data_IF_180071914456
#
_entry.id   IF_180071914456
#
_cell.length_a   1.000
_cell.length_b   1.000
_cell.length_c   1.000
_cell.angle_alpha   90.00
_cell.angle_beta   90.00
_cell.angle_gamma   90.00
#
_symmetry.space_group_name_H-M   'P 1'
#
loop_
_entity.id
_entity.type
_entity.pdbx_description
1 polymer ?
#
# COMPACT_ATOMS: atom_id res chain seq x y z
N UNK A 1 0.73 -38.46 -8.58
CA UNK A 1 -0.43 -37.95 -10.51
C UNK A 1 -1.72 -37.66 -9.57
N UNK A 2 -1.43 -36.43 -9.47
CA UNK A 2 -2.59 -35.39 -9.42
C UNK A 2 -3.40 -35.09 -10.55
N UNK A 3 -4.60 -35.65 -10.75
CA UNK A 3 -5.00 -34.64 -11.95
C UNK A 3 -6.00 -33.42 -11.83
N UNK A 4 -4.54 -32.49 -12.89
CA UNK A 4 -4.92 -31.59 -13.22
C UNK A 4 -6.89 -31.47 -14.08
N UNK A 5 -7.72 -30.91 -13.55
CA UNK A 5 -8.78 -31.00 -14.09
C UNK A 5 -8.44 -29.20 -14.68
N UNK A 6 -8.38 -29.55 -15.82
CA UNK A 6 -8.83 -28.32 -16.72
C UNK A 6 -10.44 -28.40 -17.19
N UNK A 7 -10.93 -26.83 -16.43
CA UNK A 7 -11.72 -26.38 -17.03
C UNK A 7 -12.13 -26.05 -18.35
N UNK A 8 -13.01 -26.70 -19.36
CA UNK A 8 -12.73 -26.11 -20.85
C UNK A 8 -13.72 -24.81 -21.25
N UNK A 9 -13.26 -23.67 -21.33
CA UNK A 9 -13.89 -22.95 -21.69
C UNK A 9 -13.78 -21.07 -21.58
N UNK A 10 -12.81 -21.12 -20.92
CA UNK A 10 -12.44 -19.67 -20.54
C UNK A 10 -11.33 -19.26 -21.61
N UNK A 11 -11.85 -18.16 -22.43
CA UNK A 11 -11.02 -17.43 -23.50
C UNK A 11 -10.85 -16.21 -22.90
N UNK A 12 -9.29 -15.87 -22.33
CA UNK A 12 -8.96 -15.03 -21.60
C UNK A 12 -9.29 -13.44 -22.05
N UNK A 13 -10.46 -13.44 -21.99
CA UNK A 13 -11.27 -11.96 -22.09
C UNK A 13 -10.19 -11.69 -21.09
N UNK A 14 -9.15 -10.70 -21.13
CA UNK A 14 -8.50 -9.67 -20.22
C UNK A 14 -9.53 -8.62 -19.55
N UNK A 15 -10.01 -8.71 -18.63
CA UNK A 15 -11.26 -7.68 -18.54
C UNK A 15 -10.13 -6.48 -17.66
N UNK A 16 -10.95 -5.58 -18.71
CA UNK A 16 -9.86 -4.09 -18.65
C UNK A 16 -10.72 -3.47 -17.72
N UNK A 17 -10.38 -2.70 -16.49
CA UNK A 17 -11.36 -2.03 -15.32
C UNK A 17 -11.82 -0.73 -16.72
N UNK A 18 -13.23 -0.34 -16.43
CA UNK A 18 -13.95 0.72 -17.08
C UNK A 18 -13.01 1.68 -16.60
N UNK A 19 -13.11 2.62 -18.26
CA UNK A 19 -12.10 3.79 -18.07
C UNK A 19 -13.51 4.75 -17.70
N UNK A 20 -13.27 5.74 -16.87
CA UNK A 20 -14.35 6.50 -16.22
C UNK A 20 -14.14 7.69 -17.42
N UNK A 21 -15.17 8.51 -17.90
CA UNK A 21 -14.91 9.94 -18.41
C UNK A 21 -14.78 10.66 -17.31
N UNK A 22 -13.70 11.74 -17.83
CA UNK A 22 -13.79 13.05 -16.81
C UNK A 22 -13.21 13.98 -17.68
N UNK A 23 -13.78 15.83 -17.78
CA UNK A 23 -13.09 16.66 -17.85
C UNK A 23 -11.78 16.98 -18.76
N UNK A 24 -11.26 17.54 -19.55
CA UNK A 24 -10.08 17.78 -19.26
C UNK A 24 -9.30 18.57 -18.85
N UNK A 25 -10.27 19.44 -17.97
CA UNK A 25 -9.43 19.88 -17.20
C UNK A 25 -8.91 19.35 -15.83
N UNK A 26 -9.48 18.21 -15.21
CA UNK A 26 -9.33 16.94 -14.52
C UNK A 26 -8.08 15.97 -15.14
N UNK A 27 -7.94 15.55 -16.09
CA UNK A 27 -7.13 14.90 -16.73
C UNK A 27 -5.85 15.50 -16.88
N UNK A 28 -5.71 16.94 -17.24
CA UNK A 28 -4.67 18.07 -16.81
C UNK A 28 -4.39 18.05 -15.32
N UNK A 29 -4.94 18.18 -14.88
CA UNK A 29 -4.55 18.35 -13.11
C UNK A 29 -3.96 17.27 -12.87
N UNK A 30 -4.23 15.93 -12.97
CA UNK A 30 -4.30 14.91 -12.43
C UNK A 30 -2.58 14.87 -13.48
N UNK A 31 -2.04 15.28 -14.45
CA UNK A 31 -0.82 15.16 -15.27
C UNK A 31 0.24 16.46 -14.23
N UNK A 32 -0.71 17.65 -13.76
CA UNK A 32 0.38 18.36 -13.54
C UNK A 32 0.86 18.48 -11.73
N UNK A 33 -0.06 17.11 -11.30
CA UNK A 33 -0.02 17.09 -9.80
C UNK A 33 1.11 15.75 -9.83
N UNK A 34 1.86 15.55 -8.41
CA UNK A 34 2.33 14.44 -8.32
C UNK A 34 1.58 13.71 -7.73
N UNK A 35 1.42 12.51 -8.36
CA UNK A 35 0.49 11.34 -7.82
C UNK A 35 0.88 9.69 -7.77
N UNK A 36 0.67 9.43 -6.14
CA UNK A 36 1.75 8.28 -5.70
C UNK A 36 0.84 7.31 -5.26
N UNK A 37 0.44 6.07 -5.97
CA UNK A 37 -0.14 5.23 -5.83
C UNK A 37 0.28 4.06 -4.95
N UNK A 38 -0.99 3.20 -4.58
CA UNK A 38 -0.13 1.78 -4.33
C UNK A 38 -0.53 0.53 -4.95
N UNK A 39 0.13 -0.17 -5.44
CA UNK A 39 0.06 -1.04 -6.14
C UNK A 39 0.77 -2.79 -5.50
N UNK A 40 -0.53 -3.49 -6.01
CA UNK A 40 -0.16 -4.72 -5.45
C UNK A 40 0.36 -4.91 -6.05
N UNK A 41 1.33 -5.69 -5.90
CA UNK A 41 2.18 -6.69 -7.38
C UNK A 41 1.71 -8.14 -7.41
N UNK A 42 2.12 -8.61 -8.38
CA UNK A 42 1.33 -9.91 -8.71
C UNK A 42 2.23 -10.85 -7.66
N UNK A 43 1.18 -11.84 -6.94
CA UNK A 43 1.88 -12.32 -5.66
C UNK A 43 2.06 -13.92 -6.44
N UNK A 44 3.33 -14.43 -6.50
CA UNK A 44 3.83 -15.28 -7.51
C UNK A 44 5.16 -14.96 -7.93
N UNK A 45 5.66 -15.78 -8.25
CA UNK A 45 7.10 -16.10 -8.98
C UNK A 45 6.64 -16.04 -10.52
N UNK A 46 5.86 -15.30 -10.70
CA UNK A 46 5.43 -15.29 -12.63
C UNK A 46 4.51 -14.42 -12.93
N UNK A 47 4.99 -13.12 -12.87
CA UNK A 47 4.43 -12.46 -14.83
C UNK A 47 5.23 -13.19 -15.51
N UNK A 48 4.25 -14.01 -16.07
CA UNK A 48 5.22 -14.32 -17.91
C UNK A 48 5.78 -13.61 -19.01
N UNK A 49 4.90 -12.51 -18.62
CA UNK A 49 5.68 -11.50 -19.54
C UNK A 49 5.48 -10.19 -19.49
N UNK A 50 7.05 -9.30 -19.05
CA UNK A 50 7.20 -8.39 -18.95
C UNK A 50 6.52 -7.17 -19.48
N UNK A 51 6.13 -7.41 -20.55
CA UNK A 51 5.22 -6.47 -21.90
C UNK A 51 3.61 -5.88 -20.40
N UNK A 52 2.89 -6.32 -20.01
CA UNK A 52 2.19 -6.58 -19.12
C UNK A 52 2.48 -5.82 -18.46
N UNK A 53 3.71 -5.51 -17.28
CA UNK A 53 4.17 -4.97 -16.95
C UNK A 53 4.43 -3.37 -17.33
N UNK A 54 5.27 -3.31 -18.22
CA UNK A 54 5.54 -1.99 -19.17
C UNK A 54 4.35 -1.32 -19.46
N UNK A 55 2.74 -2.15 -20.11
CA UNK A 55 2.17 -1.61 -20.66
C UNK A 55 0.87 -1.09 -19.57
N UNK A 56 1.11 -1.26 -18.89
CA UNK A 56 0.68 -1.18 -16.95
C UNK A 56 0.92 0.23 -17.30
N UNK A 57 2.28 0.01 -16.59
CA UNK A 57 2.99 1.51 -16.39
C UNK A 57 2.70 2.31 -17.19
N UNK A 58 2.95 1.90 -18.59
CA UNK A 58 2.91 3.29 -19.46
C UNK A 58 1.04 4.35 -19.83
N UNK A 59 0.02 2.86 -19.59
CA UNK A 59 -0.94 3.58 -19.20
C UNK A 59 -1.12 4.52 -18.17
N UNK A 60 -0.28 4.35 -17.07
CA UNK A 60 -0.31 5.26 -15.36
C UNK A 60 0.75 6.67 -16.42
N UNK A 61 1.43 6.27 -17.13
CA UNK A 61 2.43 8.03 -16.96
C UNK A 61 1.50 8.63 -17.57
N UNK A 62 1.02 7.69 -18.82
CA UNK A 62 -0.13 8.41 -19.79
C UNK A 62 -0.92 9.30 -19.27
N UNK A 63 -1.96 8.58 -18.12
CA UNK A 63 -2.50 9.49 -17.29
C UNK A 63 -2.32 10.48 -16.06
N UNK A 64 -1.27 10.45 -15.89
CA UNK A 64 -0.88 11.78 -15.42
C UNK A 64 0.00 11.14 -13.89
N UNK A 65 0.28 9.32 -14.12
CA UNK A 65 0.45 8.62 -12.28
C UNK A 65 1.51 9.15 -12.48
N UNK A 66 2.57 9.58 -11.27
CA UNK A 66 3.98 9.73 -11.20
C UNK A 66 4.75 8.76 -10.73
N UNK A 67 3.81 7.55 -9.88
CA UNK A 67 4.77 6.65 -9.24
C UNK A 67 3.98 5.42 -8.46
N UNK A 68 4.51 4.51 -8.09
CA UNK A 68 3.91 3.96 -7.66
C UNK A 68 4.26 2.86 -6.40
N UNK A 69 4.07 3.06 -4.64
CA UNK A 69 4.38 2.20 -3.94
C UNK A 69 4.29 0.53 -4.29
N UNK A 70 5.29 0.00 -4.60
CA UNK A 70 4.95 -1.46 -5.04
C UNK A 70 5.31 -1.92 -4.28
N UNK A 71 4.70 -3.56 -4.19
CA UNK A 71 4.66 -4.55 -2.97
C UNK A 71 5.37 -5.76 -3.59
N UNK A 72 6.87 -5.84 -2.94
CA UNK A 72 7.54 -6.96 -3.07
C UNK A 72 7.03 -8.62 -2.73
N UNK A 73 6.66 -8.50 -1.88
CA UNK A 73 6.21 -9.88 -0.72
C UNK A 73 5.04 -9.84 -0.66
N UNK A 74 4.27 -11.21 -0.43
CA UNK A 74 2.79 -11.76 -0.29
C UNK A 74 3.60 -12.12 1.74
N UNK A 75 2.19 -12.86 2.37
CA UNK A 75 2.06 -13.41 3.49
C UNK A 75 3.11 -14.34 3.70
N UNK A 76 3.34 -15.15 2.95
CA UNK A 76 4.20 -16.52 2.63
C UNK A 76 5.60 -17.10 2.34
N UNK A 77 5.98 -15.52 1.96
CA UNK A 77 7.42 -15.43 1.17
C UNK A 77 8.60 -15.25 1.99
N UNK A 78 9.59 -15.41 1.59
CA UNK A 78 10.72 -16.24 2.36
C UNK A 78 12.12 -14.30 1.64
N UNK A 79 12.91 -14.01 2.32
CA UNK A 79 13.83 -13.24 1.96
C UNK A 79 14.33 -13.91 0.43
N UNK A 80 14.35 -14.95 0.14
CA UNK A 80 15.11 -15.68 -0.99
C UNK A 80 14.46 -15.01 -1.82
N UNK A 81 12.64 -14.81 -1.51
CA UNK A 81 11.66 -14.75 -2.64
C UNK A 81 11.49 -13.14 -2.75
N UNK A 82 11.81 -12.27 -1.71
CA UNK A 82 11.49 -10.96 -2.10
C UNK A 82 12.92 -10.55 -3.17
N UNK A 83 14.26 -11.29 -2.27
CA UNK A 83 15.12 -10.78 -3.56
C UNK A 83 14.92 -11.44 -4.69
N UNK A 84 14.10 -12.49 -5.16
CA UNK A 84 13.88 -12.85 -6.53
C UNK A 84 13.03 -11.66 -7.21
N UNK A 85 11.87 -11.52 -6.66
CA UNK A 85 10.65 -10.18 -6.92
C UNK A 85 12.09 -8.88 -7.20
N UNK A 86 12.12 -8.56 -6.30
CA UNK A 86 13.13 -7.15 -6.32
C UNK A 86 13.89 -7.46 -7.99
N UNK A 87 14.78 -8.34 -7.72
CA UNK A 87 15.45 -8.68 -9.06
C UNK A 87 14.94 -8.71 -10.47
N UNK A 88 13.73 -9.43 -10.40
CA UNK A 88 12.70 -9.47 -11.88
C UNK A 88 12.30 -8.45 -12.05
N UNK A 89 12.02 -7.45 -10.77
CA UNK A 89 11.14 -5.93 -11.22
C UNK A 89 12.47 -5.42 -12.19
N UNK A 90 13.49 -5.21 -11.75
CA UNK A 90 14.97 -4.06 -11.28
C UNK A 90 15.40 -4.73 -13.45
N UNK A 91 14.83 -6.35 -13.55
CA UNK A 91 15.47 -6.74 -14.64
C UNK A 91 14.46 -6.36 -15.63
N UNK A 92 13.37 -6.37 -15.78
CA UNK A 92 12.33 -5.89 -16.48
C UNK A 92 12.48 -4.40 -17.02
N UNK A 93 12.45 -4.04 -16.03
CA UNK A 93 12.69 -2.43 -16.08
C UNK A 93 14.07 -1.90 -16.79
N UNK A 94 14.95 -2.64 -16.78
CA UNK A 94 16.12 -2.62 -17.36
C UNK A 94 16.15 -2.84 -18.78
N UNK A 95 14.86 -2.86 -19.34
CA UNK A 95 14.57 -2.95 -21.10
C UNK A 95 14.34 -1.47 -21.11
N UNK A 96 14.19 -1.01 -20.21
CA UNK A 96 13.58 0.78 -20.40
C UNK A 96 13.90 1.79 -19.49
N UNK A 97 15.46 1.77 -19.43
CA UNK A 97 16.03 2.37 -18.33
C UNK A 97 15.57 3.87 -18.48
N UNK A 98 15.03 4.82 -19.16
CA UNK A 98 14.26 5.82 -19.09
C UNK A 98 12.99 6.40 -18.27
N UNK A 99 12.01 5.06 -18.55
CA UNK A 99 10.99 4.82 -18.09
C UNK A 99 10.48 4.55 -16.39
N UNK A 100 12.00 4.56 -15.91
CA UNK A 100 11.89 4.27 -14.49
C UNK A 100 13.11 5.34 -13.57
N UNK A 101 12.34 5.50 -12.55
CA UNK A 101 13.53 6.00 -11.14
C UNK A 101 12.82 5.57 -9.92
N UNK A 102 13.77 4.68 -9.46
CA UNK A 102 14.00 3.68 -7.98
C UNK A 102 14.15 4.91 -7.20
N UNK A 103 13.33 4.84 -6.04
CA UNK A 103 13.21 5.92 -5.10
C UNK A 103 13.67 5.90 -3.64
N UNK A 104 14.48 6.70 -3.30
CA UNK A 104 15.32 6.73 -2.38
C UNK A 104 15.33 7.95 -1.69
N UNK A 105 14.60 9.01 -2.08
CA UNK A 105 14.39 10.49 -1.35
C UNK A 105 12.86 11.01 -2.41
N UNK A 106 12.40 11.85 -1.76
CA UNK A 106 11.74 12.53 -2.49
C UNK A 106 11.91 13.62 -3.52
N UNK A 107 13.05 13.74 -3.73
CA UNK A 107 13.74 14.31 -4.99
C UNK A 107 13.71 13.27 -6.11
N UNK A 108 13.54 11.82 -5.74
CA UNK A 108 13.57 11.09 -6.97
C UNK A 108 11.95 10.92 -7.34
N UNK A 109 11.32 11.11 -6.88
CA UNK A 109 9.59 11.53 -6.87
C UNK A 109 9.48 12.77 -7.96
N UNK A 110 10.05 13.95 -7.49
CA UNK A 110 10.10 15.09 -7.84
C UNK A 110 10.65 15.20 -9.31
N UNK A 111 11.56 14.14 -9.62
CA UNK A 111 12.45 13.63 -10.66
C UNK A 111 11.90 13.40 -11.68
N UNK A 112 11.03 12.30 -10.97
CA UNK A 112 10.42 11.45 -11.79
C UNK A 112 8.69 11.84 -12.66
N UNK A 113 8.56 12.42 -11.90
CA UNK A 113 7.37 14.13 -12.64
C UNK A 113 7.55 14.67 -13.67
N UNK A 114 9.00 15.30 -13.27
CA UNK A 114 9.38 15.89 -14.07
C UNK A 114 9.82 15.38 -15.55
N UNK A 115 10.43 14.57 -15.06
CA UNK A 115 10.58 13.23 -16.40
C UNK A 115 9.64 12.87 -16.90
N UNK A 116 8.38 12.51 -16.66
CA UNK A 116 7.51 11.65 -17.30
C UNK A 116 7.53 10.00 -16.71
N UNK A 117 8.56 10.10 -15.91
CA UNK A 117 9.45 8.71 -15.59
C UNK A 117 8.44 8.05 -14.64
N UNK A 118 8.45 6.70 -14.55
CA UNK A 118 7.71 6.26 -13.16
C UNK A 118 8.37 6.22 -11.89
N UNK A 119 8.21 7.17 -10.98
CA UNK A 119 8.91 6.93 -9.61
C UNK A 119 8.20 5.23 -8.82
N UNK A 120 9.21 4.45 -8.67
CA UNK A 120 9.64 3.26 -7.98
C UNK A 120 9.72 3.13 -6.82
N UNK A 121 8.98 3.23 -5.59
CA UNK A 121 8.39 2.93 -4.66
C UNK A 121 8.41 1.49 -4.02
N UNK A 122 9.46 0.90 -3.23
CA UNK A 122 9.13 -0.19 -2.91
C UNK A 122 8.66 -0.33 -1.16
N UNK A 123 7.58 -1.50 -1.38
CA UNK A 123 7.38 -1.86 -0.21
C UNK A 123 7.35 -3.40 0.59
N UNK A 124 7.05 -3.80 1.09
CA UNK A 124 6.63 -5.12 2.00
C UNK A 124 5.71 -5.56 2.68
N UNK A 125 4.32 -6.81 2.25
CA UNK A 125 2.96 -6.86 3.35
C UNK A 125 3.17 -7.88 4.23
N UNK A 126 4.70 -8.57 4.82
CA UNK A 126 4.87 -9.12 5.79
C UNK A 126 6.24 -9.07 6.56
N UNK A 127 6.09 -9.10 7.88
CA UNK A 127 7.07 -9.20 8.24
C UNK A 127 8.23 -10.87 8.54
N UNK A 128 7.32 -11.67 7.92
CA UNK A 128 7.64 -13.07 7.80
C UNK A 128 8.65 -13.05 7.13
N UNK A 129 9.17 -12.35 5.95
CA UNK A 129 10.68 -12.48 5.17
C UNK A 129 11.96 -12.00 6.41
N UNK A 130 11.65 -11.66 7.78
CA UNK A 130 12.75 -11.60 8.25
C UNK A 130 13.29 -12.93 8.90
N UNK A 131 12.64 -13.46 9.18
CA UNK A 131 12.94 -14.80 9.93
C UNK A 131 13.55 -15.10 10.70
N UNK A 132 13.12 -14.24 11.76
CA UNK A 132 13.60 -14.04 12.89
C UNK A 132 15.22 -13.61 13.07
N UNK A 133 15.43 -13.01 12.23
CA UNK A 133 16.89 -11.80 11.73
C UNK A 133 16.50 -10.20 11.57
N UNK A 134 16.82 -9.59 12.61
CA UNK A 134 16.56 -8.44 12.58
C UNK A 134 17.16 -7.23 11.67
N UNK A 135 18.47 -8.15 11.29
CA UNK A 135 19.86 -7.59 11.04
C UNK A 135 19.34 -6.81 9.46
N UNK A 136 18.59 -7.89 8.90
CA UNK A 136 17.69 -7.68 7.59
C UNK A 136 16.56 -6.43 7.13
N UNK A 137 16.10 -5.74 8.25
CA UNK A 137 15.55 -4.42 8.25
C UNK A 137 16.78 -3.33 8.31
N UNK A 138 17.70 -3.58 8.20
CA UNK A 138 18.62 -2.21 7.69
C UNK A 138 19.24 -2.55 6.16
N UNK A 139 19.35 -4.22 5.42
CA UNK A 139 19.45 -4.66 4.27
C UNK A 139 17.93 -4.03 4.10
N UNK A 140 16.99 -4.23 3.93
CA UNK A 140 15.53 -3.19 3.46
C UNK A 140 15.59 -2.14 3.59
N UNK A 141 16.05 -1.32 4.01
CA UNK A 141 16.56 0.02 3.92
C UNK A 141 17.36 0.46 2.89
N UNK A 142 18.41 -0.31 2.89
CA UNK A 142 19.46 -0.16 1.87
C UNK A 142 18.96 -0.81 0.03
N UNK A 143 18.18 -1.53 0.27
CA UNK A 143 17.27 -2.13 -1.14
C UNK A 143 16.03 -0.66 -0.79
N UNK A 144 15.93 0.14 -0.41
CA UNK A 144 15.19 1.25 -0.98
C UNK A 144 13.40 0.98 -0.75
N UNK A 145 13.44 -0.10 0.40
CA UNK A 145 11.47 -0.69 0.84
C UNK A 145 11.75 0.75 1.98
N UNK A 146 10.71 1.71 1.26
CA UNK A 146 9.97 2.82 2.35
C UNK A 146 8.93 2.58 3.39
N UNK A 147 8.67 1.13 3.30
CA UNK A 147 7.35 0.71 4.11
C UNK A 147 7.14 -0.59 4.56
N UNK A 148 6.63 -1.32 5.60
CA UNK A 148 6.41 -2.43 5.81
C UNK A 148 4.94 -2.67 6.76
N UNK A 149 4.32 -3.90 6.13
CA UNK A 149 3.55 -3.90 6.94
C UNK A 149 3.81 -5.09 7.93
N UNK A 150 3.49 -5.01 9.36
CA UNK A 150 3.88 -6.17 9.99
C UNK A 150 3.49 -7.79 10.14
N UNK A 151 1.91 -7.63 9.68
CA UNK A 151 1.28 -8.73 9.93
C UNK A 151 -0.01 -9.12 8.22
N UNK A 152 0.29 -9.80 7.63
CA UNK A 152 -1.36 -9.86 6.64
C UNK A 152 -2.10 -10.68 7.22
N UNK A 153 -2.89 -11.22 6.75
CA UNK A 153 -4.09 -11.88 7.06
C UNK A 153 -4.60 -12.68 8.04
N UNK A 154 -3.54 -13.25 8.25
CA UNK A 154 -3.45 -14.46 9.21
C UNK A 154 -1.95 -14.28 10.16
N UNK A 155 -2.29 -14.65 11.36
CA UNK A 155 -1.35 -15.47 12.45
C UNK A 155 0.19 -15.10 12.03
N UNK A 156 1.06 -14.20 12.14
CA UNK A 156 2.46 -14.61 12.14
C UNK A 156 3.29 -14.66 13.73
N UNK A 157 3.99 -14.66 13.46
CA UNK A 157 5.52 -14.34 14.86
C UNK A 157 5.55 -12.69 15.20
N UNK A 158 4.61 -11.59 14.51
CA UNK A 158 4.65 -10.65 15.35
C UNK A 158 3.05 -9.89 15.79
N UNK A 159 2.13 -10.88 15.41
CA UNK A 159 0.63 -10.63 15.93
C UNK A 159 -0.51 -11.39 14.88
N UNK A 160 -1.33 -11.12 14.86
CA UNK A 160 -2.81 -11.12 14.14
C UNK A 160 -2.51 -9.84 12.74
N UNK A 161 -3.37 -10.92 11.97
CA UNK A 161 -3.96 -10.08 11.06
C UNK A 161 -5.34 -10.42 10.71
N UNK A 162 -5.57 -9.22 9.81
CA UNK A 162 -7.34 -9.06 10.34
C UNK A 162 -8.43 -9.58 10.05
N UNK A 163 -7.97 -11.37 8.91
CA UNK A 163 -8.66 -12.30 8.78
C UNK A 163 -8.83 -12.98 9.98
N UNK A 164 -7.15 -13.46 10.80
CA UNK A 164 -7.58 -13.96 12.35
C UNK A 164 -8.31 -13.52 13.11
N UNK A 165 -7.94 -12.17 12.98
CA UNK A 165 -9.00 -11.07 14.16
C UNK A 165 -10.04 -11.45 13.86
N UNK A 166 -10.90 -11.56 12.62
CA UNK A 166 -12.60 -11.31 12.22
C UNK A 166 -12.97 -13.02 12.39
N UNK A 167 -11.96 -13.85 12.81
CA UNK A 167 -12.04 -15.16 13.32
C UNK A 167 -11.75 -15.51 14.55
N UNK A 168 -12.04 -14.41 15.47
CA UNK A 168 -12.00 -14.49 16.39
C UNK A 168 -10.42 -14.66 17.43
N UNK A 169 -9.39 -14.73 16.58
CA UNK A 169 -8.19 -14.51 16.98
C UNK A 169 -6.99 -13.44 16.84
N UNK A 170 -6.97 -12.50 17.90
CA UNK A 170 -6.61 -11.50 17.86
C UNK A 170 -6.30 -11.17 19.32
N UNK A 171 -4.59 -11.62 19.83
CA UNK A 171 -3.92 -12.02 20.55
C UNK A 171 -2.95 -10.13 20.58
N UNK A 172 -2.90 -9.68 19.74
CA UNK A 172 -2.23 -8.52 20.17
C UNK A 172 -0.60 -8.53 19.57
N UNK A 173 0.24 -7.09 19.68
CA UNK A 173 1.44 -7.19 18.89
C UNK A 173 2.05 -7.91 20.08
N UNK A 174 3.22 -9.14 19.49
CA UNK A 174 3.89 -9.59 20.15
C UNK A 174 5.56 -9.00 20.80
N UNK A 175 6.44 -9.50 21.53
CA UNK A 175 7.61 -8.98 22.14
C UNK A 175 8.54 -8.37 20.74
N UNK A 176 8.21 -10.03 19.48
CA UNK A 176 8.80 -9.95 18.52
C UNK A 176 8.81 -8.73 17.29
N UNK A 177 7.50 -8.74 17.60
CA UNK A 177 6.86 -7.53 16.85
C UNK A 177 7.19 -6.12 17.17
N UNK A 178 7.42 -5.90 18.45
CA UNK A 178 8.03 -4.34 19.30
C UNK A 178 9.41 -4.71 18.93
N UNK A 179 10.32 -5.15 18.60
CA UNK A 179 11.60 -5.58 18.57
C UNK A 179 11.87 -5.07 16.80
N UNK A 180 10.78 -5.48 15.78
CA UNK A 180 10.83 -5.08 14.62
C UNK A 180 10.44 -3.61 14.64
N UNK A 181 9.58 -3.36 15.11
CA UNK A 181 9.25 -1.68 15.51
C UNK A 181 10.35 -1.17 15.38
N UNK A 182 10.86 -1.38 16.78
CA UNK A 182 12.44 -0.50 17.38
C UNK A 182 13.13 -0.33 15.92
N UNK A 183 13.63 -1.07 15.17
CA UNK A 183 14.22 -1.49 13.98
C UNK A 183 13.68 -0.79 13.13
N UNK A 184 12.46 -0.77 12.37
CA UNK A 184 11.40 0.13 11.67
C UNK A 184 11.83 1.65 12.18
N UNK A 185 11.43 1.97 12.78
CA UNK A 185 12.03 3.50 13.86
C UNK A 185 13.66 3.81 13.44
N UNK A 186 14.33 2.88 13.53
CA UNK A 186 15.64 3.07 13.92
C UNK A 186 16.64 3.42 12.15
N UNK A 187 15.44 2.79 11.46
CA UNK A 187 16.45 2.72 10.37
C UNK A 187 15.55 3.54 8.92
N UNK A 188 14.34 4.34 9.79
CA UNK A 188 13.57 5.28 8.79
C UNK A 188 12.68 4.18 7.74
N UNK A 189 12.02 2.91 8.31
CA UNK A 189 10.81 2.38 7.13
C UNK A 189 9.48 2.58 8.31
N UNK A 190 8.86 3.23 6.92
CA UNK A 190 7.66 3.38 8.08
C UNK A 190 6.52 2.14 8.58
N UNK A 191 5.88 2.26 9.54
CA UNK A 191 5.26 1.22 9.79
C UNK A 191 3.88 1.33 9.26
N UNK A 192 3.41 0.43 8.70
CA UNK A 192 2.36 0.31 7.75
C UNK A 192 1.17 -0.87 8.37
N UNK A 193 0.17 -0.43 8.68
CA UNK A 193 -0.55 -1.43 9.72
C UNK A 193 -1.57 -1.95 8.90
N UNK A 194 -1.38 -1.10 7.53
CA UNK A 194 -2.93 -2.23 6.72
C UNK A 194 -2.55 -3.67 6.77
N UNK A 195 -4.32 -4.56 7.09
CA UNK A 195 -3.98 -6.00 7.04
C UNK A 195 -3.89 -6.07 8.28
N UNK A 196 -3.21 -5.54 9.28
CA UNK A 196 -3.48 -5.90 10.40
C UNK A 196 -4.74 -6.05 11.32
N UNK A 197 -4.83 -7.20 12.34
CA UNK A 197 -5.68 -7.15 13.20
C UNK A 197 -6.22 -5.90 14.00
N UNK A 198 -7.15 -5.38 14.41
CA UNK A 198 -7.48 -4.68 15.52
C UNK A 198 -6.98 -4.77 16.27
N UNK A 199 -6.74 -5.46 17.31
CA UNK A 199 -5.81 -5.46 18.46
C UNK A 199 -4.27 -5.15 18.31
N UNK A 200 -4.00 -5.98 17.60
CA UNK A 200 -2.73 -5.90 17.55
C UNK A 200 -2.03 -4.47 16.42
N UNK A 201 -3.27 -4.08 15.60
CA UNK A 201 -2.60 -2.33 15.29
C UNK A 201 -2.52 -1.14 16.79
N UNK A 202 -3.96 -1.56 17.47
CA UNK A 202 -3.81 -0.73 18.74
C UNK A 202 -2.18 -1.12 19.25
N UNK A 203 -2.10 -1.95 19.75
CA UNK A 203 -0.82 -2.39 20.35
C UNK A 203 0.22 -1.80 19.71
N UNK A 204 0.15 -1.86 18.51
CA UNK A 204 1.74 -1.40 17.70
C UNK A 204 1.67 0.12 17.70
N UNK A 205 0.27 0.95 17.83
CA UNK A 205 0.00 2.09 18.42
C UNK A 205 0.49 3.10 19.04
N UNK A 206 0.20 2.07 20.39
CA UNK A 206 0.61 2.22 21.45
C UNK A 206 1.68 2.28 21.91
N UNK A 207 2.53 1.71 21.66
CA UNK A 207 3.81 1.08 21.37
C UNK A 207 4.78 2.48 20.36
N UNK A 208 4.36 2.61 19.66
CA UNK A 208 5.16 3.37 18.81
C UNK A 208 4.48 5.25 19.86
N UNK A 209 3.61 5.44 19.96
CA UNK A 209 3.29 6.79 20.49
C UNK A 209 3.95 6.78 21.42
N UNK A 210 4.14 5.60 22.99
CA UNK A 210 5.20 5.76 23.76
C UNK A 210 6.29 5.95 23.48
N UNK A 211 6.90 5.48 22.78
CA UNK A 211 8.18 4.91 22.36
C UNK A 211 8.74 6.02 21.72
N UNK A 212 8.29 6.35 20.23
CA UNK A 212 8.91 7.26 19.44
C UNK A 212 7.90 8.42 18.93
N UNK A 213 7.22 8.96 19.93
CA UNK A 213 6.08 10.20 20.15
C UNK A 213 6.48 10.76 18.40
N UNK A 214 5.79 11.21 17.77
CA UNK A 214 5.27 12.23 16.38
C UNK A 214 5.95 11.02 15.31
N UNK A 215 6.34 10.16 15.55
CA UNK A 215 6.73 9.53 14.43
C UNK A 215 5.73 8.70 13.36
N UNK A 216 5.67 9.10 12.80
CA UNK A 216 4.09 8.87 11.75
C UNK A 216 4.14 7.27 11.41
N UNK A 217 2.74 6.36 11.66
CA UNK A 217 2.35 5.27 10.96
C UNK A 217 1.58 5.67 10.00
N UNK A 218 1.13 4.27 9.16
CA UNK A 218 0.22 4.40 8.25
C UNK A 218 -0.82 3.21 8.12
N UNK A 219 -1.71 3.59 7.45
CA UNK A 219 -2.44 2.60 6.43
C UNK A 219 -2.66 2.83 5.14
N UNK A 220 -2.08 2.19 4.34
CA UNK A 220 -1.58 2.57 3.21
C UNK A 220 -2.23 2.34 2.39
N UNK A 221 -3.25 0.98 2.43
CA UNK A 221 -4.25 0.92 1.61
C UNK A 221 -5.62 0.27 2.66
N UNK A 222 -6.72 1.05 3.30
CA UNK A 222 -7.86 0.56 3.81
C UNK A 222 -8.72 1.21 3.91
N UNK A 223 -10.04 0.89 3.84
CA UNK A 223 -11.31 1.65 3.51
C UNK A 223 -11.81 1.85 5.21
N UNK A 224 -12.88 3.16 5.28
CA UNK A 224 -13.47 3.46 6.56
C UNK A 224 -14.61 2.42 7.03
N UNK A 225 -14.61 1.58 8.03
CA UNK A 225 -15.02 0.66 8.41
C UNK A 225 -16.90 1.59 8.76
N UNK A 226 -16.43 2.70 9.09
CA UNK A 226 -17.82 3.63 9.56
C UNK A 226 -18.55 3.96 8.31
N UNK A 227 -18.07 3.94 6.93
CA UNK A 227 -18.91 3.89 5.58
C UNK A 227 -20.11 2.82 5.24
N UNK A 228 -19.35 1.79 5.90
CA UNK A 228 -19.87 0.64 5.23
C UNK A 228 -20.49 -0.74 6.25
N UNK A 229 -20.55 0.20 7.89
CA UNK A 229 -21.38 -0.63 9.02
C UNK A 229 -23.10 -1.05 8.67
N UNK A 230 -23.41 -0.37 7.91
CA UNK A 230 -25.13 -0.42 8.38
C UNK A 230 -25.43 -1.82 6.72
N UNK A 231 -24.61 -2.21 5.76
CA UNK A 231 -24.62 -3.33 5.06
C UNK A 231 -24.47 -4.78 5.83
N UNK A 232 -25.63 -5.59 5.46
CA UNK A 232 -25.15 -7.10 6.18
C UNK A 232 -24.42 -7.81 5.65
N UNK A 233 -24.08 -7.42 4.19
CA UNK A 233 -22.89 -7.96 3.28
C UNK A 233 -21.24 -7.49 3.70
N UNK A 234 -21.39 -6.13 4.30
CA UNK A 234 -20.17 -5.89 5.34
C UNK A 234 -19.66 -6.51 6.36
N UNK A 235 -20.70 -7.57 7.11
CA UNK A 235 -20.08 -8.11 8.43
C UNK A 235 -20.25 -9.48 7.85
N UNK A 236 -19.65 -10.07 6.49
CA UNK A 236 -19.47 -11.09 5.92
C UNK A 236 -18.53 -11.60 5.01
N UNK A 237 -18.34 -10.24 4.22
CA UNK A 237 -16.96 -10.06 2.92
C UNK A 237 -16.28 -9.02 3.51
N UNK A 238 -14.95 -9.58 3.52
CA UNK A 238 -13.90 -8.10 3.26
C UNK A 238 -13.87 -7.17 4.21
N UNK A 239 -14.91 -6.92 4.59
CA UNK A 239 -15.45 -5.57 5.69
C UNK A 239 -13.86 -6.05 6.82
N UNK A 240 -14.07 -6.89 7.12
CA UNK A 240 -12.78 -6.94 8.04
C UNK A 240 -11.38 -6.29 8.09
N UNK A 241 -11.33 -6.13 6.69
CA UNK A 241 -10.00 -5.51 6.20
C UNK A 241 -10.11 -3.96 6.71
N UNK A 242 -11.41 -3.25 7.07
CA UNK A 242 -11.36 -1.87 7.05
C UNK A 242 -11.10 -1.56 8.46
N UNK A 243 -10.75 -0.37 8.65
CA UNK A 243 -10.62 0.57 9.71
C UNK A 243 -11.59 1.12 10.26
N UNK A 244 -11.23 1.17 11.93
CA UNK A 244 -12.62 2.01 12.86
C UNK A 244 -11.66 3.00 12.36
N UNK A 245 -12.93 4.59 13.08
CA UNK A 245 -12.45 5.40 13.17
C UNK A 245 -11.78 6.12 14.22
N UNK A 246 -11.55 5.24 14.93
CA UNK A 246 -10.58 5.04 16.47
C UNK A 246 -8.87 4.72 15.76
N UNK A 247 -9.27 3.94 14.79
CA UNK A 247 -7.58 3.45 14.33
C UNK A 247 -7.03 5.25 13.08
N UNK A 248 -7.89 5.55 12.61
CA UNK A 248 -7.87 6.46 11.53
C UNK A 248 -7.41 7.87 12.40
N UNK A 249 -8.28 8.26 13.65
CA UNK A 249 -7.87 8.97 14.38
C UNK A 249 -6.68 8.94 15.31
N UNK A 250 -6.08 7.82 15.59
CA UNK A 250 -4.42 7.50 16.19
C UNK A 250 -3.64 7.96 15.06
N UNK A 251 -3.77 7.21 13.87
CA UNK A 251 -3.08 8.25 12.65
C UNK A 251 -3.00 9.95 12.46
N UNK A 252 -3.83 10.44 12.47
CA UNK A 252 -3.88 11.68 12.75
C UNK A 252 -2.97 11.97 13.71
N UNK A 253 -3.23 11.58 14.96
CA UNK A 253 -2.39 11.95 15.91
C UNK A 253 -0.98 11.75 15.64
N UNK A 254 -0.36 10.85 15.09
CA UNK A 254 0.67 10.23 14.79
C UNK A 254 1.58 11.15 13.72
N UNK A 255 0.69 12.16 12.99
CA UNK A 255 0.80 12.45 11.63
C UNK A 255 0.96 11.69 10.55
N UNK A 256 0.37 10.83 10.49
CA UNK A 256 0.54 9.58 9.35
C UNK A 256 -0.55 9.94 8.16
N UNK A 257 -0.53 9.08 7.60
CA UNK A 257 -1.73 8.79 6.34
C UNK A 257 -2.80 7.81 6.35
N UNK A 258 -4.05 7.64 6.08
CA UNK A 258 -4.93 6.94 5.40
C UNK A 258 -5.20 6.73 3.88
N UNK A 259 -4.71 6.06 3.28
CA UNK A 259 -5.14 5.95 1.32
C UNK A 259 -6.51 4.84 1.50
N UNK A 260 -7.95 5.32 1.05
CA UNK A 260 -8.88 4.62 0.63
C UNK A 260 -8.40 3.73 -0.24
N UNK A 261 -8.43 2.60 -0.23
CA UNK A 261 -8.38 1.50 -1.73
C UNK A 261 -9.15 1.46 -2.39
N UNK A 262 -9.16 1.91 -3.78
CA UNK A 262 -10.48 1.69 -4.93
C UNK A 262 -10.58 -0.15 -5.06
N UNK A 263 -11.19 -0.56 -4.23
CA UNK A 263 -11.54 -2.16 -4.04
C UNK A 263 -12.81 -2.43 -3.69
N UNK A 264 -13.58 -3.01 -4.73
CA UNK A 264 -15.29 -2.75 -4.17
C UNK A 264 -15.43 -3.95 -3.25
N UNK A 265 -14.86 -5.19 -3.28
CA UNK A 265 -14.89 -6.63 -2.59
C UNK A 265 -14.42 -5.79 -0.89
N UNK A 266 -13.93 -4.76 -0.55
CA UNK A 266 -13.88 -4.14 0.50
C UNK A 266 -15.04 -3.25 1.18
N UNK A 267 -15.97 -2.95 -0.03
CA UNK A 267 -16.93 -1.72 0.50
C UNK A 267 -18.58 -3.18 1.19
N UNK A 268 -18.99 -3.52 0.27
CA UNK A 268 -20.36 -3.94 0.95
C UNK A 268 -20.55 -5.67 0.43
N UNK A 269 -19.12 -6.14 -0.37
CA UNK A 269 -19.41 -7.36 -0.69
C UNK A 269 -19.95 -7.37 -2.28
N UNK A 270 -20.46 -6.57 -2.79
CA UNK A 270 -21.44 -6.81 -4.28
C UNK A 270 -20.24 -6.53 -5.47
N UNK A 271 -20.34 -7.84 -5.88
CA UNK A 271 -19.52 -8.25 -6.80
C UNK A 271 -20.18 -8.18 -8.36
N UNK A 272 -19.79 -8.19 -9.09
CA UNK A 272 -18.36 -7.66 -9.94
C UNK A 272 -18.61 -6.29 -10.02
N UNK A 273 -19.28 -5.39 -10.03
CA UNK A 273 -19.37 -3.89 -10.99
C UNK A 273 -17.83 -3.08 -10.30
N UNK A 274 -17.41 -2.29 -11.34
CA UNK A 274 -16.36 -1.41 -11.14
C UNK A 274 -16.38 -0.23 -10.26
N UNK A 275 -15.72 -0.05 -9.44
CA UNK A 275 -15.91 1.09 -8.12
C UNK A 275 -16.54 2.32 -8.91
N UNK A 276 -17.01 2.83 -8.91
CA UNK A 276 -17.25 4.30 -9.76
C UNK A 276 -16.53 5.25 -8.70
N UNK A 277 -16.63 6.64 -9.82
CA UNK A 277 -15.82 8.03 -9.29
C UNK A 277 -17.01 8.19 -7.81
N UNK A 278 -18.09 8.07 -7.90
CA UNK A 278 -18.85 8.58 -6.58
C UNK A 278 -18.16 7.73 -5.24
N UNK A 279 -18.50 6.80 -5.32
CA UNK A 279 -18.09 5.66 -4.22
C UNK A 279 -16.55 5.93 -3.66
N UNK A 280 -15.40 6.14 -4.48
CA UNK A 280 -14.07 6.28 -4.81
C UNK A 280 -14.05 7.83 -3.98
N UNK A 281 -14.49 9.13 -4.50
CA UNK A 281 -14.72 10.23 -3.64
C UNK A 281 -15.58 10.20 -2.21
N UNK A 282 -16.03 9.51 -2.06
CA UNK A 282 -17.04 8.75 -0.65
C UNK A 282 -16.09 8.35 0.39
N UNK A 283 -15.36 7.68 -0.40
CA UNK A 283 -14.59 7.23 0.71
C UNK A 283 -13.30 7.98 1.27
N UNK A 284 -12.91 9.00 0.33
CA UNK A 284 -11.61 9.87 0.40
C UNK A 284 -12.59 10.92 1.20
N UNK A 285 -13.61 11.64 1.21
CA UNK A 285 -14.63 12.62 2.11
C UNK A 285 -14.91 11.91 2.91
N UNK A 286 -15.11 10.69 3.20
CA UNK A 286 -15.38 10.46 4.95
C UNK A 286 -13.85 10.36 5.56
N UNK A 287 -13.22 10.23 4.77
CA UNK A 287 -11.50 10.34 5.41
C UNK A 287 -11.24 11.74 6.12
N UNK A 288 -11.47 12.67 4.96
CA UNK A 288 -10.99 14.06 5.43
C UNK A 288 -11.72 14.69 5.88
N UNK A 289 -13.47 14.30 6.41
CA UNK A 289 -14.15 14.55 7.46
C UNK A 289 -13.52 14.38 8.38
N UNK A 290 -13.03 13.11 8.67
CA UNK A 290 -13.08 12.59 9.98
C UNK A 290 -11.42 12.95 10.66
N UNK A 291 -10.45 13.00 9.82
CA UNK A 291 -8.94 13.19 9.89
C UNK A 291 -8.43 14.24 9.71
N UNK A 292 -9.28 15.18 8.40
CA UNK A 292 -8.92 16.76 7.87
C UNK A 292 -7.87 15.61 6.93
N UNK A 293 -7.71 16.95 5.39
CA UNK A 293 -7.12 16.65 4.11
C UNK A 293 -5.73 16.24 4.73
N UNK A 294 -5.20 16.60 5.07
CA UNK A 294 -3.54 16.91 5.49
C UNK A 294 -3.09 15.03 5.86
N UNK A 295 -4.03 14.04 6.35
CA UNK A 295 -3.71 12.87 6.42
C UNK A 295 -4.76 11.57 5.67
N UNK A 296 -4.84 12.06 4.68
CA UNK A 296 -5.35 11.03 3.49
C UNK A 296 -4.75 10.78 2.41
N UNK A 297 -4.49 10.20 1.73
CA UNK A 297 -3.72 9.73 0.57
C UNK A 297 -5.14 8.78 -0.29
N UNK A 298 -4.34 7.95 -1.51
CA UNK A 298 -4.95 7.18 -2.29
C UNK A 298 -4.53 5.98 -2.44
N UNK A 299 -5.40 4.94 -2.73
CA UNK A 299 -4.86 3.61 -3.26
C UNK A 299 -5.20 3.07 -4.64
N UNK A 300 -5.14 1.91 -4.85
CA UNK A 300 -5.95 1.23 -5.76
C UNK A 300 -5.44 -0.40 -5.46
N UNK A 301 -4.67 -0.59 -4.85
CA UNK A 301 -4.11 -2.15 -4.76
C UNK A 301 -4.62 -3.11 -6.17
N UNK A 302 -4.68 -2.07 -6.98
CA UNK A 302 -4.62 -3.04 -8.87
C UNK A 302 -3.20 -3.84 -8.43
N UNK A 303 -2.99 -4.39 -10.13
CA UNK A 303 -2.06 -4.95 -10.21
C UNK A 303 -2.36 -5.29 -11.93
N UNK A 304 -0.78 -5.23 -12.73
CA UNK A 304 -0.79 -5.37 -13.51
C UNK A 304 -1.13 -6.81 -14.47
N UNK A 305 -1.52 -7.90 -13.87
CA UNK A 305 -1.57 -9.31 -14.49
C UNK A 305 -2.60 -9.65 -12.99
N UNK A 306 -3.66 -10.61 -12.98
CA UNK A 306 -4.34 -10.98 -12.51
C UNK A 306 -3.89 -12.26 -12.36
N UNK A 307 -3.65 -12.91 -13.19
CA UNK A 307 -3.49 -14.85 -12.86
C UNK A 307 -2.57 -15.27 -12.42
N UNK A 308 -1.36 -14.55 -11.95
CA UNK A 308 -0.49 -14.99 -10.89
C UNK A 308 -0.70 -15.11 -9.26
N UNK A 309 -1.80 -14.02 -9.66
CA UNK A 309 -2.57 -13.60 -8.02
C UNK A 309 -3.52 -14.78 -7.69
N UNK A 310 -4.26 -14.70 -8.76
CA UNK A 310 -5.64 -15.81 -9.05
C UNK A 310 -4.58 -17.16 -8.44
N UNK A 311 -3.90 -17.45 -8.48
CA UNK A 311 -3.11 -18.62 -8.83
C UNK A 311 -2.17 -19.18 -7.37
N UNK A 312 -1.62 -18.21 -7.01
CA UNK A 312 -1.52 -17.79 -5.37
C UNK A 312 -2.30 -17.89 -4.16
N UNK A 313 -3.22 -17.12 -4.69
CA UNK A 313 -4.70 -17.21 -3.70
C UNK A 313 -5.51 -19.01 -3.49
N UNK A 314 -5.38 -18.88 -4.48
CA UNK A 314 -5.66 -20.43 -5.00
C UNK A 314 -4.73 -22.00 -4.01
N UNK A 315 -3.66 -21.46 -4.05
CA UNK A 315 -2.40 -22.39 -3.30
C UNK A 315 -2.70 -21.88 -2.21
N UNK A 316 -3.06 -20.45 -1.18
CA UNK A 316 -3.42 -19.97 -0.11
C UNK A 316 -4.32 -19.63 0.52
N UNK A 317 -5.55 -20.66 0.17
CA UNK A 317 -6.85 -20.13 -0.03
C UNK A 317 -7.31 -19.74 1.44
N UNK A 318 -6.57 -20.49 2.80
CA UNK A 318 -6.60 -19.97 4.01
C UNK A 318 -6.58 -18.57 4.38
N UNK A 319 -5.40 -18.16 3.56
CA UNK A 319 -4.99 -16.63 4.07
C UNK A 319 -6.04 -15.49 3.27
N UNK A 320 -7.28 -16.04 2.26
CA UNK A 320 -8.31 -15.57 2.02
C UNK A 320 -9.69 -15.76 1.63
N UNK A 321 -9.69 -16.22 3.06
CA UNK A 321 -11.27 -16.98 3.46
C UNK A 321 -11.92 -17.68 2.88
N UNK A 322 -11.08 -19.08 2.05
CA UNK A 322 -11.59 -19.85 1.47
C UNK A 322 -12.02 -19.76 0.47
N UNK A 323 -11.84 -18.44 -0.62
CA UNK A 323 -12.13 -17.65 -1.49
C UNK A 323 -13.11 -16.60 -1.46
N UNK A 324 -13.69 -16.18 -0.40
CA UNK A 324 -14.18 -15.06 -0.11
C UNK A 324 -13.64 -13.66 -0.10
N UNK A 325 -12.25 -13.79 -0.22
CA UNK A 325 -11.70 -12.78 -0.25
C UNK A 325 -11.57 -12.45 -1.50
N UNK A 326 -10.84 -13.13 -2.35
CA UNK A 326 -10.43 -12.54 -4.26
C UNK A 326 -10.99 -13.88 -5.18
N UNK A 327 -11.03 -14.82 -4.81
CA UNK A 327 -11.60 -15.73 -5.90
C UNK A 327 -12.81 -15.69 -6.43
N UNK A 328 -13.79 -15.26 -5.79
CA UNK A 328 -15.20 -15.09 -5.70
C UNK A 328 -15.10 -13.48 -7.31
N UNK A 329 -14.27 -12.80 -6.96
CA UNK A 329 -13.62 -11.55 -7.81
C UNK A 329 -13.19 -12.01 -9.09
N UNK A 330 -12.69 -13.09 -9.66
CA UNK A 330 -12.11 -13.77 -10.77
C UNK A 330 -12.85 -14.67 -11.23
N UNK A 331 -13.88 -15.26 -11.06
CA UNK A 331 -15.35 -15.59 -11.73
C UNK A 331 -16.02 -14.83 -12.81
N UNK A 332 -16.05 -13.69 -12.38
CA UNK A 332 -16.22 -12.66 -13.87
C UNK A 332 -15.27 -11.69 -14.51
N UNK A 333 -14.17 -12.10 -14.11
CA UNK A 333 -12.55 -11.13 -14.94
C UNK A 333 -13.42 -9.76 -14.44
N UNK A 334 -13.86 -9.38 -13.49
CA UNK A 334 -13.30 -7.77 -12.74
C UNK A 334 -12.31 -8.30 -11.97
N UNK A 335 -11.10 -6.81 -12.41
CA UNK A 335 -10.37 -6.85 -11.08
C UNK A 335 -10.65 -6.26 -10.02
N UNK A 336 -11.98 -6.29 -9.66
CA UNK A 336 -12.54 -5.26 -8.34
C UNK A 336 -11.51 -4.52 -7.45
N UNK A 337 -10.57 -3.51 -8.60
CA UNK A 337 -9.61 -2.98 -8.18
C UNK A 337 -10.03 -1.31 -9.54
N UNK A 338 -10.34 0.02 -9.19
CA UNK A 338 -10.12 1.13 -10.23
C UNK A 338 -8.25 1.61 -10.13
N UNK A 339 -8.41 0.88 -11.29
CA UNK A 339 -7.26 1.53 -11.93
C UNK A 339 -6.91 2.65 -12.18
N UNK A 340 -6.06 3.59 -11.20
CA UNK A 340 -5.64 4.94 -11.26
C UNK A 340 -5.97 5.52 -12.16
N UNK A 341 -4.95 5.01 -13.43
CA UNK A 341 -5.41 5.43 -14.98
C UNK A 341 -6.64 5.67 -15.80
N UNK A 342 -7.47 5.11 -15.36
CA UNK A 342 -8.90 4.55 -15.43
C UNK A 342 -9.73 5.79 -14.61
N UNK A 343 -9.78 5.56 -13.77
CA UNK A 343 -10.42 6.40 -12.87
C UNK A 343 -10.09 8.11 -12.01
N UNK A 344 -8.96 7.82 -11.93
CA UNK A 344 -8.11 9.33 -10.94
C UNK A 344 -8.88 10.43 -11.24
N UNK A 345 -8.91 10.69 -12.32
CA UNK A 345 -9.22 11.99 -13.35
C UNK A 345 -11.01 12.59 -13.15
N UNK A 346 -11.85 11.01 -13.15
CA UNK A 346 -13.07 11.54 -12.90
C UNK A 346 -13.73 11.19 -11.32
N UNK A 347 -12.47 10.73 -10.44
CA UNK A 347 -12.87 11.19 -8.98
C UNK A 347 -12.02 12.43 -8.71
N UNK A 348 -11.86 12.90 -9.50
CA UNK A 348 -10.87 14.85 -9.08
C UNK A 348 -12.20 15.28 -9.64
N UNK A 349 -13.02 15.06 -10.73
CA UNK A 349 -14.20 15.91 -11.19
C UNK A 349 -15.84 15.91 -9.75
N UNK A 350 -15.28 14.76 -9.66
CA UNK A 350 -16.25 14.33 -8.40
C UNK A 350 -15.80 15.41 -6.92
N UNK A 351 -14.47 15.26 -6.45
CA UNK A 351 -14.40 15.93 -5.97
C UNK A 351 -14.53 17.56 -6.09
N UNK A 352 -13.67 18.22 -6.96
CA UNK A 352 -14.36 19.58 -7.01
C UNK A 352 -15.52 19.93 -7.24
N UNK A 353 -16.34 18.92 -7.64
CA UNK A 353 -18.09 19.24 -6.93
C UNK A 353 -18.55 19.54 -6.10
N UNK A 354 -17.73 18.61 -5.32
CA UNK A 354 -17.85 18.71 -3.57
C UNK A 354 -16.73 19.64 -2.91
N UNK A 355 -16.45 20.78 -3.71
CA UNK A 355 -16.04 22.05 -2.75
C UNK A 355 -14.25 21.71 -2.73
N UNK A 356 -13.65 20.63 -2.96
CA UNK A 356 -12.10 20.65 -2.53
C UNK A 356 -11.53 21.66 -3.50
N UNK A 357 -10.24 21.95 -3.11
CA UNK A 357 -9.49 22.64 -4.06
C UNK A 357 -8.37 22.06 -4.54
N UNK A 358 -7.67 22.77 -5.65
CA UNK A 358 -6.65 22.04 -6.07
C UNK A 358 -5.59 21.82 -5.00
N UNK A 359 -5.31 22.67 -4.18
CA UNK A 359 -4.42 22.48 -2.98
C UNK A 359 -4.36 21.19 -2.13
N UNK A 360 -5.82 21.04 -1.64
CA UNK A 360 -6.18 19.75 -1.09
C UNK A 360 -6.46 18.61 -1.71
N UNK A 361 -6.95 18.52 -3.43
CA UNK A 361 -6.73 17.28 -4.08
C UNK A 361 -4.60 17.04 -4.03
N UNK A 362 -4.25 17.86 -4.08
CA UNK A 362 -2.58 17.53 -4.59
C UNK A 362 -1.80 17.10 -3.33
N UNK A 363 -2.67 17.76 -2.28
CA UNK A 363 -2.42 16.67 -0.81
C UNK A 363 -2.31 15.29 -1.03
N UNK A 364 -3.78 15.25 -0.96
CA UNK A 364 -4.62 13.57 -0.92
C UNK A 364 -3.80 12.53 -2.06
N UNK A 365 -3.53 12.89 -3.28
CA UNK A 365 -2.71 12.41 -4.52
C UNK A 365 -1.61 12.06 -4.31
N UNK A 366 -0.77 12.98 -3.57
CA UNK A 366 1.11 12.63 -3.36
C UNK A 366 1.11 12.91 -2.44
N UNK A 367 1.15 14.90 -1.95
CA UNK A 367 1.58 15.48 -1.01
C UNK A 367 1.86 14.60 0.32
N UNK A 368 0.70 14.36 1.22
CA UNK A 368 0.55 13.53 2.33
C UNK A 368 1.83 12.59 2.44
N UNK A 369 1.68 11.38 1.33
CA UNK A 369 2.84 10.78 1.61
C UNK A 369 4.17 10.74 1.43
N UNK A 370 4.52 12.11 0.52
CA UNK A 370 5.59 12.67 0.52
C UNK A 370 6.15 13.44 1.90
N UNK A 371 5.09 13.68 2.59
CA UNK A 371 5.36 14.70 4.31
C UNK A 371 5.68 13.55 5.17
N UNK A 372 5.16 12.19 5.27
CA UNK A 372 5.53 11.25 5.46
C UNK A 372 6.74 10.39 4.89
N UNK A 373 7.09 10.31 3.90
CA UNK A 373 8.02 10.14 3.47
C UNK A 373 9.20 10.59 3.72
N UNK A 374 9.05 12.20 3.68
CA UNK A 374 10.44 13.07 3.99
C UNK A 374 10.62 12.70 5.60
N UNK A 375 8.87 12.93 6.54
CA UNK A 375 9.60 13.10 7.87
C UNK A 375 10.19 11.39 8.69
N UNK A 376 10.01 10.43 7.86
CA UNK A 376 10.57 8.56 8.34
C UNK A 376 11.25 8.54 7.32
N UNK A 377 10.94 8.69 6.24
CA UNK A 377 12.43 7.63 5.28
C UNK A 377 13.57 8.24 5.18
N UNK A 378 13.33 9.84 5.19
CA UNK A 378 14.83 10.41 4.85
C UNK A 378 14.69 10.98 6.37
N UNK A 379 14.25 11.21 7.56
CA UNK A 379 14.51 11.18 9.06
C UNK A 379 14.33 13.15 8.89
N UNK A 380 13.50 13.74 7.96
CA UNK A 380 13.53 14.88 8.41
C UNK A 380 12.05 15.67 8.78
N UNK A 381 12.61 16.09 10.11
CA UNK A 381 11.38 16.97 10.83
C UNK A 381 10.07 17.91 10.32
N UNK A 382 9.19 17.66 10.00
CA UNK A 382 7.78 18.64 9.66
C UNK A 382 8.67 20.25 10.17
N UNK A 383 8.57 21.16 9.30
CA UNK A 383 8.21 22.17 9.04
C UNK A 383 9.16 22.76 10.39
N UNK A 384 10.89 23.43 10.29
CA UNK A 384 11.21 24.63 10.44
C UNK A 384 12.95 24.07 11.13
N UNK A 385 13.09 22.83 11.82
CA UNK A 385 14.14 22.18 12.25
C UNK A 385 14.94 21.20 11.48
N UNK A 386 15.38 21.40 10.44
CA UNK A 386 16.04 19.86 10.07
C UNK A 386 16.83 19.30 10.83
N UNK A 387 16.45 17.75 11.68
CA UNK A 387 17.04 17.26 12.91
C UNK A 387 18.70 17.50 12.09
N UNK A 388 19.15 18.06 12.87
CA UNK A 388 20.95 18.60 12.76
C UNK A 388 21.64 17.40 12.38
N UNK A 389 22.50 17.58 11.16
CA UNK A 389 23.03 16.23 10.78
C UNK A 389 23.95 15.79 11.09
N UNK A 390 24.46 16.69 12.39
CA UNK A 390 25.54 16.39 13.71
C UNK A 390 24.63 15.20 14.50
N UNK A 391 24.06 15.76 14.82
CA UNK A 391 22.94 15.05 16.05
C UNK A 391 22.82 13.40 15.00
N UNK A 392 22.04 13.83 13.82
CA UNK A 392 22.08 12.33 13.03
C UNK A 392 23.36 11.75 12.84
N UNK A 393 24.49 12.27 12.67
CA UNK A 393 25.47 11.45 12.67
C UNK A 393 26.03 10.90 13.77
N UNK A 394 26.14 11.72 15.29
CA UNK A 394 26.13 11.68 16.25
C UNK A 394 25.22 10.43 16.70
N UNK A 395 23.97 10.19 16.47
CA UNK A 395 22.84 8.70 16.63
C UNK A 395 23.60 7.73 15.94
N UNK A 396 24.24 7.75 14.98
CA UNK A 396 24.75 6.85 13.99
C UNK A 396 25.96 6.32 15.29
N UNK A 397 26.62 7.14 15.02
CA UNK A 397 27.69 7.09 14.98
C UNK A 397 28.27 6.59 17.26
N UNK A 398 27.29 6.74 18.04
CA UNK A 398 26.66 5.98 19.02
C UNK A 398 26.28 5.12 19.40
N UNK A 399 25.13 4.69 18.08
CA UNK A 399 24.48 3.18 17.53
C UNK A 399 25.64 1.92 17.56
N UNK A 400 27.10 2.74 16.37
CA UNK A 400 27.77 1.98 15.97
C UNK A 400 28.98 1.91 16.45
N UNK A 401 29.45 2.39 17.57
CA UNK A 401 29.84 2.06 19.04
C UNK A 401 29.28 1.05 20.08
N UNK A 402 28.13 1.23 19.83
CA UNK A 402 27.12 0.32 21.05
C UNK A 402 26.88 -1.09 20.17
N UNK A 403 27.02 -1.57 18.93
CA UNK A 403 26.67 -2.46 18.44
C UNK A 403 28.00 -2.90 17.89
N UNK A 404 29.17 -2.32 17.64
CA UNK A 404 30.59 -2.90 17.09
C UNK A 404 31.82 -1.91 17.84
N UNK A 405 31.77 -2.83 18.82
CA UNK A 405 32.93 -1.91 20.07
C UNK A 405 34.41 -2.52 19.23
N UNK A 406 34.95 -1.38 18.51
CA UNK A 406 36.34 -1.86 17.90
C UNK A 406 37.29 -2.54 19.26
#
# INVERSE_FOLDING_TARGET
MSLMLLVPGMTSASIESKTWPASDEAQQFVKDTIVIGFFASPFGVGWTEDAHMHDYLQRARDAGITGHSMTLTAATHTWEDLLTQQYKFRSAMAQRPDDFIFVHSNRDIETAHIRGATAVIWNTQTSTILNGDLNKVAALKEMGIASMILVYNDINRTGCGSLAAFKGTDFGLTDWGRAIIDELARYGIILDLSHTGKKTAMDAMDYMDEKYPGVPYIFSHSLPAGLYKDTPEATERGCYRNITDEEALRVKKSGGYVSPTFTEWMMDGIWPEDITPQQAADMIDYYVKLIGVDHVGIASDDMFTTEPTVAFAAANASLYDDGRYMLDAFDGGATGCGELSKILAAVTDELWKRGYSNEDLAKIYGGNKMRVYREVWEGIAPEGDPIDPRERRQIVEDLRKQFYPR
#
